data_IF_781274036943
#
_entry.id   IF_781274036943
#
_cell.length_a   1.000
_cell.length_b   1.000
_cell.length_c   1.000
_cell.angle_alpha   90.00
_cell.angle_beta   90.00
_cell.angle_gamma   90.00
#
_symmetry.space_group_name_H-M   'P 1'
#
loop_
_entity.id
_entity.type
_entity.pdbx_description
1 polymer ?
#
# COMPACT_ATOMS: atom_id res chain seq x y z
N UNK A 1 -9.86 -11.75 -19.50
CA UNK A 1 -9.26 -11.06 -19.67
C UNK A 1 -8.35 -9.99 -18.72
N UNK A 2 -7.05 -9.84 -19.03
CA UNK A 2 -6.31 -9.02 -17.88
C UNK A 2 -6.89 -7.45 -18.23
N UNK A 3 -7.04 -6.68 -16.96
CA UNK A 3 -7.55 -5.51 -16.97
C UNK A 3 -6.43 -4.30 -16.64
N UNK A 4 -5.16 -5.05 -16.95
CA UNK A 4 -3.89 -3.82 -17.12
C UNK A 4 -3.64 -2.85 -15.65
N UNK A 5 -4.41 -3.70 -14.54
CA UNK A 5 -4.58 -2.90 -12.90
C UNK A 5 -3.30 -3.56 -12.47
N UNK A 6 -2.15 -2.47 -12.27
CA UNK A 6 -0.85 -3.04 -12.09
C UNK A 6 -0.35 -2.46 -10.67
N UNK A 7 -1.37 -1.63 -10.21
CA UNK A 7 -1.04 -1.18 -9.06
C UNK A 7 -2.49 -1.90 -7.99
N UNK A 8 -1.69 -1.94 -6.42
CA UNK A 8 -2.87 -2.62 -5.50
C UNK A 8 -2.45 -0.85 -4.75
N UNK A 9 -3.70 -0.19 -4.47
CA UNK A 9 -3.08 1.14 -3.31
C UNK A 9 -4.31 0.25 -2.16
N UNK A 10 -3.38 0.06 -1.07
CA UNK A 10 -4.06 0.52 0.22
C UNK A 10 -4.52 1.14 1.30
N UNK A 11 -5.59 1.96 1.61
CA UNK A 11 -5.62 3.40 2.17
C UNK A 11 -6.62 2.86 3.19
N UNK A 12 -5.89 2.94 4.35
CA UNK A 12 -6.55 2.80 5.87
C UNK A 12 -6.99 4.51 5.81
N UNK A 13 -8.27 4.80 6.51
CA UNK A 13 -8.97 5.81 7.10
C UNK A 13 -8.51 6.04 8.27
N UNK A 14 -7.51 5.82 8.95
CA UNK A 14 -7.01 5.93 10.95
C UNK A 14 -5.43 5.82 10.55
N UNK A 15 -4.99 6.54 11.15
CA UNK A 15 -3.63 6.69 11.41
C UNK A 15 -2.98 5.34 11.93
N UNK A 16 -4.18 4.94 13.71
CA UNK A 16 -4.29 3.50 13.54
C UNK A 16 -3.65 2.52 13.18
N UNK A 17 -3.44 2.90 12.13
CA UNK A 17 -3.92 1.52 10.93
C UNK A 17 -2.92 1.53 9.92
N UNK A 18 -1.86 2.81 9.84
CA UNK A 18 -0.44 2.92 9.40
C UNK A 18 0.48 1.98 9.41
N UNK A 19 0.78 1.51 10.17
CA UNK A 19 1.38 0.53 9.78
C UNK A 19 1.07 -1.34 9.27
N UNK A 20 -0.33 -1.27 9.61
CA UNK A 20 -0.71 -2.19 8.71
C UNK A 20 -1.09 -2.46 7.39
N UNK A 21 -1.04 -0.97 6.64
CA UNK A 21 -0.45 -0.31 5.47
C UNK A 21 0.58 -1.10 5.23
N UNK A 22 1.70 -0.54 5.84
CA UNK A 22 2.91 -0.94 5.29
C UNK A 22 3.69 -2.30 5.97
N UNK A 23 2.82 -3.24 6.78
CA UNK A 23 3.18 -4.36 6.53
C UNK A 23 2.24 -4.96 5.48
N UNK A 24 0.70 -4.64 4.80
CA UNK A 24 0.48 -5.19 3.61
C UNK A 24 1.09 -5.28 2.65
N UNK A 25 1.80 -4.11 2.47
CA UNK A 25 2.87 -4.09 1.20
C UNK A 25 4.19 -5.16 1.36
N UNK A 26 4.98 -4.96 2.50
CA UNK A 26 5.59 -6.63 2.33
C UNK A 26 5.26 -7.55 2.02
N UNK A 27 3.99 -7.99 2.61
CA UNK A 27 3.41 -9.02 2.58
C UNK A 27 3.12 -9.68 0.94
N UNK A 28 2.05 -8.56 0.49
CA UNK A 28 1.74 -8.50 -0.83
C UNK A 28 3.23 -8.48 -1.67
N UNK A 29 4.04 -7.79 -1.71
CA UNK A 29 5.24 -7.55 -2.67
C UNK A 29 6.13 -8.73 -2.86
N UNK A 30 6.60 -9.49 -1.50
CA UNK A 30 7.70 -10.21 -0.86
C UNK A 30 7.10 -11.75 -1.55
N UNK A 31 5.48 -11.95 -1.56
CA UNK A 31 5.12 -13.09 -1.69
C UNK A 31 4.56 -13.51 -3.31
N UNK A 32 3.99 -12.22 -4.20
CA UNK A 32 3.90 -12.44 -4.83
C UNK A 32 4.40 -11.92 -6.07
N UNK A 33 5.67 -10.83 -5.60
CA UNK A 33 6.70 -10.30 -7.04
C UNK A 33 7.68 -11.38 -7.61
N UNK A 34 7.20 -12.33 -7.84
CA UNK A 34 8.29 -13.61 -8.16
C UNK A 34 8.62 -12.99 -9.86
N UNK A 35 9.88 -13.72 -10.25
CA UNK A 35 10.18 -13.60 -11.43
C UNK A 35 10.00 -14.92 -12.19
N UNK A 36 9.61 -15.95 -11.50
CA UNK A 36 9.04 -17.44 -12.06
C UNK A 36 7.98 -17.80 -11.53
N UNK A 37 7.63 -18.50 -12.42
CA UNK A 37 6.33 -18.83 -11.88
C UNK A 37 6.86 -20.63 -11.73
N UNK A 38 5.51 -21.47 -10.77
CA UNK A 38 6.01 -22.83 -10.72
C UNK A 38 6.19 -23.89 -11.58
N UNK A 39 6.15 -23.40 -12.82
CA UNK A 39 6.46 -24.74 -13.89
C UNK A 39 7.83 -24.08 -14.67
N UNK A 40 8.83 -22.40 -14.04
CA UNK A 40 9.82 -21.77 -14.12
C UNK A 40 9.78 -20.76 -15.46
N UNK A 41 8.30 -21.01 -15.73
CA UNK A 41 7.85 -19.63 -16.66
C UNK A 41 8.18 -18.08 -16.20
N UNK A 42 8.22 -17.14 -16.97
CA UNK A 42 7.92 -15.92 -16.34
C UNK A 42 6.86 -15.64 -15.35
N UNK A 43 6.83 -14.94 -14.49
CA UNK A 43 5.48 -15.02 -14.07
C UNK A 43 4.79 -14.07 -14.16
N UNK A 44 3.15 -13.56 -14.71
CA UNK A 44 2.35 -12.70 -14.86
C UNK A 44 2.72 -11.92 -14.44
N UNK A 45 2.74 -11.84 -13.21
CA UNK A 45 3.87 -10.58 -11.90
C UNK A 45 2.31 -9.98 -11.18
N UNK A 46 3.09 -9.48 -9.92
CA UNK A 46 1.71 -8.99 -9.26
C UNK A 46 2.00 -7.57 -9.43
N UNK A 47 0.37 -6.72 -8.38
CA UNK A 47 0.35 -6.00 -8.79
C UNK A 47 1.45 -4.82 -7.65
N UNK A 48 1.84 -3.83 -7.77
CA UNK A 48 2.94 -3.02 -6.82
C UNK A 48 2.04 -2.33 -5.95
N UNK A 49 1.92 -3.09 -4.77
CA UNK A 49 1.49 -2.74 -3.43
C UNK A 49 1.84 -1.03 -3.33
N UNK A 50 0.58 0.02 -2.97
CA UNK A 50 1.07 1.21 -2.41
C UNK A 50 0.47 1.79 -1.41
N UNK A 51 1.09 2.18 -0.10
CA UNK A 51 0.38 2.61 0.84
C UNK A 51 -0.34 3.88 0.43
N UNK A 52 -1.53 4.39 1.35
CA UNK A 52 -2.02 5.40 1.08
C UNK A 52 -2.38 5.58 2.87
N UNK A 53 -3.19 6.98 2.85
CA UNK A 53 -3.60 7.31 4.32
C UNK A 53 -5.11 8.19 4.12
N UNK A 54 -5.81 7.84 4.08
CA UNK A 54 -7.37 8.53 4.52
C UNK A 54 -7.37 9.39 5.72
N UNK A 55 -7.27 10.77 5.72
CA UNK A 55 -8.08 11.68 4.77
C UNK A 55 -6.69 12.62 4.12
N UNK A 56 -5.16 11.87 4.57
CA UNK A 56 -4.23 12.79 4.61
C UNK A 56 -3.87 12.95 3.01
N UNK A 57 -3.92 11.96 2.12
CA UNK A 57 -3.44 11.59 0.80
C UNK A 57 -4.39 12.07 -0.08
N UNK A 58 -5.56 12.39 0.30
CA UNK A 58 -6.28 13.05 -0.77
C UNK A 58 -5.51 14.28 -0.83
N UNK A 59 -4.82 14.82 -0.23
CA UNK A 59 -4.24 16.12 -0.74
C UNK A 59 -2.83 15.58 -1.50
N UNK A 60 -2.56 14.66 -1.68
CA UNK A 60 -1.17 13.36 -2.06
C UNK A 60 -1.34 12.71 -3.57
N UNK A 61 -2.15 12.05 -3.51
CA UNK A 61 -2.28 11.11 -4.66
C UNK A 61 -3.43 10.91 -5.24
N UNK A 62 -4.56 11.09 -4.72
CA UNK A 62 -5.90 11.51 -5.04
C UNK A 62 -6.19 11.89 -6.34
N UNK A 63 -5.18 12.86 -6.90
CA UNK A 63 -5.40 13.66 -8.07
C UNK A 63 -4.71 12.63 -9.46
N UNK A 64 -4.05 11.96 -8.88
CA UNK A 64 -2.99 10.93 -9.43
C UNK A 64 -4.16 9.45 -9.81
N UNK A 65 -4.75 9.24 -8.74
CA UNK A 65 -5.75 8.08 -8.75
C UNK A 65 -7.32 8.53 -9.40
N UNK A 66 -7.48 9.30 -8.94
CA UNK A 66 -8.64 10.07 -9.98
C UNK A 66 -8.43 10.19 -12.06
N UNK A 67 -7.05 11.29 -12.19
CA UNK A 67 -7.02 11.77 -13.29
C UNK A 67 -6.15 10.40 -14.32
N UNK A 68 -5.41 10.31 -13.14
CA UNK A 68 -4.06 9.87 -13.83
C UNK A 68 -4.48 8.51 -14.76
N UNK A 69 -3.29 7.42 -15.31
CA UNK A 69 -3.45 6.06 -15.67
C UNK A 69 -4.70 4.98 -15.21
N UNK A 70 -5.09 4.53 -16.02
CA UNK A 70 -5.99 3.66 -15.47
C UNK A 70 -5.42 1.97 -14.84
N UNK A 71 -4.46 2.08 -14.17
CA UNK A 71 -3.87 1.69 -13.23
C UNK A 71 -3.73 0.95 -12.32
N UNK A 72 -4.75 1.35 -11.54
CA UNK A 72 -5.12 1.11 -9.57
C UNK A 72 -6.24 0.28 -9.49
N UNK A 73 -6.20 -0.37 -8.11
CA UNK A 73 -7.25 -0.50 -7.99
C UNK A 73 -7.19 -0.21 -6.50
N UNK A 74 -8.14 0.32 -5.98
CA UNK A 74 -7.86 1.30 -4.54
C UNK A 74 -8.94 0.68 -3.42
N UNK A 75 -8.12 -0.02 -2.77
CA UNK A 75 -8.87 -0.37 -1.23
C UNK A 75 -8.53 0.26 -0.18
N UNK A 76 -10.21 0.43 0.21
CA UNK A 76 -10.37 1.55 1.53
C UNK A 76 -9.94 0.44 2.71
N UNK A 77 -9.43 0.86 3.66
CA UNK A 77 -9.92 -0.17 5.04
C UNK A 77 -10.91 1.46 6.17
N UNK A 78 -11.90 1.07 6.20
CA UNK A 78 -12.97 1.93 6.93
C UNK A 78 -13.12 1.50 8.25
N UNK A 79 -13.22 2.46 9.21
CA UNK A 79 -13.17 2.41 10.52
C UNK A 79 -14.33 3.27 10.77
N UNK A 80 -15.44 2.50 11.14
CA UNK A 80 -16.95 3.30 11.58
C UNK A 80 -17.03 3.78 13.17
N UNK A 81 -16.63 3.04 14.23
CA UNK A 81 -16.44 3.22 15.65
C UNK A 81 -14.88 3.85 15.91
N UNK A 82 -14.59 5.17 16.16
CA UNK A 82 -13.27 5.50 17.16
C UNK A 82 -13.39 5.44 18.13
N UNK A 83 -12.38 5.84 19.16
CA UNK A 83 -12.35 4.98 20.78
C UNK A 83 -12.26 6.41 21.11
N UNK A 84 -11.91 7.41 20.59
CA UNK A 84 -11.87 8.86 21.32
C UNK A 84 -12.86 9.72 20.47
N UNK A 85 -13.80 10.02 21.10
CA UNK A 85 -14.53 11.57 20.49
C UNK A 85 -14.02 12.70 20.81
N UNK A 86 -14.35 13.57 19.95
CA UNK A 86 -13.48 14.38 19.23
C UNK A 86 -14.67 15.13 18.36
N UNK A 87 -15.21 16.32 19.26
CA UNK A 87 -17.01 17.43 18.69
C UNK A 87 -15.53 18.53 18.13
N UNK A 88 -16.15 19.50 17.02
CA UNK A 88 -15.71 19.92 16.50
C UNK A 88 -16.64 21.24 16.90
N UNK A 89 -16.26 22.33 17.50
CA UNK A 89 -16.58 23.45 18.36
C UNK A 89 -17.36 24.48 17.89
N UNK A 90 -18.59 25.29 18.04
CA UNK A 90 -19.20 26.05 17.08
C UNK A 90 -18.26 27.00 17.64
N UNK A 91 -17.36 27.57 16.80
CA UNK A 91 -16.54 28.57 16.69
C UNK A 91 -16.77 29.55 15.75
N UNK A 92 -17.26 29.28 14.62
CA UNK A 92 -17.36 30.47 13.72
C UNK A 92 -18.99 30.59 13.52
N UNK A 93 -20.08 30.80 13.83
CA UNK A 93 -20.83 31.50 13.23
C UNK A 93 -21.02 32.52 12.83
N UNK A 94 -21.53 32.29 11.39
CA UNK A 94 -21.56 33.28 10.49
C UNK A 94 -20.90 33.21 9.47
N UNK A 95 -19.83 32.50 9.48
CA UNK A 95 -19.08 32.09 8.01
C UNK A 95 -19.00 30.35 7.58
N UNK A 96 -20.29 31.00 6.27
CA UNK A 96 -21.25 29.49 5.91
C UNK A 96 -19.68 28.77 4.97
N UNK A 97 -18.72 29.22 5.42
CA UNK A 97 -17.57 28.37 4.81
C UNK A 97 -17.07 26.71 5.46
N UNK A 98 -17.26 27.25 7.03
CA UNK A 98 -16.59 26.11 8.32
C UNK A 98 -18.02 26.41 9.19
N UNK A 99 -18.85 26.99 8.73
CA UNK A 99 -20.09 26.76 10.09
C UNK A 99 -20.72 25.43 9.94
N UNK A 100 -20.85 24.95 9.00
CA UNK A 100 -21.68 23.63 9.03
C UNK A 100 -20.95 22.35 9.17
N UNK A 101 -19.72 22.28 9.86
CA UNK A 101 -18.63 21.39 10.75
C UNK A 101 -19.07 21.77 12.13
N UNK A 102 -19.16 22.62 12.44
CA UNK A 102 -19.87 23.05 13.96
C UNK A 102 -21.17 22.34 15.15
N UNK A 103 -20.30 21.31 15.56
CA UNK A 103 -21.56 20.29 16.17
C UNK A 103 -21.68 19.14 15.75
N UNK A 104 -20.85 18.87 14.33
CA UNK A 104 -20.59 17.51 14.24
C UNK A 104 -19.32 16.78 14.83
N UNK A 105 -18.64 15.17 14.64
CA UNK A 105 -17.72 14.52 15.26
C UNK A 105 -16.91 14.69 14.27
N UNK A 106 -15.46 14.92 14.85
CA UNK A 106 -14.29 14.67 13.33
C UNK A 106 -14.15 13.53 13.00
N UNK A 107 -14.77 11.83 13.63
CA UNK A 107 -14.68 10.64 13.18
C UNK A 107 -16.21 10.64 11.86
N UNK A 108 -17.47 11.79 12.12
CA UNK A 108 -17.98 11.91 10.79
C UNK A 108 -17.66 12.83 10.09
N UNK A 109 -16.87 13.47 9.79
CA UNK A 109 -16.29 14.12 8.85
C UNK A 109 -15.15 13.43 7.91
N UNK A 110 -14.24 12.44 9.15
CA UNK A 110 -13.45 11.53 8.20
C UNK A 110 -14.41 10.41 7.50
N UNK A 111 -15.32 9.78 7.97
CA UNK A 111 -16.26 8.98 6.87
C UNK A 111 -16.96 9.59 6.14
N UNK A 112 -17.50 11.00 6.32
CA UNK A 112 -17.94 11.33 4.49
C UNK A 112 -16.57 12.04 3.97
N UNK A 113 -15.73 12.08 4.14
CA UNK A 113 -14.72 12.13 3.22
C UNK A 113 -14.02 10.69 2.53
N UNK A 114 -13.94 10.18 3.53
CA UNK A 114 -14.16 8.59 2.65
C UNK A 114 -14.89 7.98 1.84
N UNK A 115 -16.02 7.85 1.98
CA UNK A 115 -17.68 7.73 1.33
C UNK A 115 -17.29 8.80 0.20
N UNK A 116 -17.26 10.17 0.26
CA UNK A 116 -17.37 10.87 -0.95
C UNK A 116 -16.03 10.79 -1.92
N UNK A 117 -14.69 10.00 -1.73
CA UNK A 117 -13.52 9.47 -2.18
C UNK A 117 -14.11 8.24 -3.03
N UNK A 118 -14.78 7.53 -2.38
CA UNK A 118 -15.04 5.54 -3.02
C UNK A 118 -15.91 6.29 -4.14
N UNK A 119 -16.98 7.41 -3.85
CA UNK A 119 -17.96 7.69 -4.99
C UNK A 119 -17.70 8.20 -6.15
N UNK A 120 -16.26 9.29 -5.99
CA UNK A 120 -15.71 9.69 -6.63
C UNK A 120 -15.02 9.00 -8.23
N UNK A 121 -14.24 8.27 -6.71
CA UNK A 121 -13.64 7.18 -7.74
C UNK A 121 -14.46 6.24 -8.83
N UNK A 122 -15.55 5.77 -8.02
CA UNK A 122 -16.43 4.88 -8.62
C UNK A 122 -17.38 5.56 -9.84
N UNK A 123 -17.59 7.26 -9.60
CA UNK A 123 -18.03 7.07 -10.55
C UNK A 123 -17.09 7.73 -11.82
N UNK A 124 -15.77 7.97 -11.72
CA UNK A 124 -14.70 7.86 -12.49
C UNK A 124 -14.28 6.54 -13.50
N UNK A 125 -15.48 5.14 -12.70
CA UNK A 125 -14.73 4.18 -13.56
C UNK A 125 -13.38 3.52 -12.87
N UNK A 126 -12.81 3.59 -11.74
CA UNK A 126 -11.75 3.90 -11.16
C UNK A 126 -11.76 2.37 -9.96
N UNK A 127 -11.66 1.53 -10.33
CA UNK A 127 -11.77 0.14 -9.65
C UNK A 127 -11.36 0.24 -7.87
N UNK A 128 -12.26 0.44 -7.15
CA UNK A 128 -12.01 -0.06 -5.95
C UNK A 128 -12.85 -0.68 -4.66
N UNK A 129 -12.60 -1.06 -3.68
CA UNK A 129 -13.12 -1.52 -2.73
C UNK A 129 -13.03 -1.29 -1.38
N UNK A 130 -13.84 -2.04 -0.50
CA UNK A 130 -13.69 -1.18 0.91
C UNK A 130 -14.21 -2.09 2.03
N UNK A 131 -12.97 -2.59 2.52
CA UNK A 131 -13.31 -3.10 4.10
C UNK A 131 -13.70 -2.69 4.96
N UNK A 132 -14.48 -2.81 5.80
CA UNK A 132 -15.40 -2.18 6.91
C UNK A 132 -14.88 -2.82 8.32
N UNK A 133 -14.67 -2.05 8.67
CA UNK A 133 -14.33 -2.52 10.42
C UNK A 133 -15.07 -1.55 11.11
N UNK A 134 -15.58 -2.25 11.95
CA UNK A 134 -16.38 -1.64 13.03
C UNK A 134 -15.85 -1.19 14.44
N UNK A 135 -14.60 -1.28 14.43
CA UNK A 135 -13.78 -0.28 15.34
C UNK A 135 -12.45 -0.90 15.88
N UNK A 136 -11.32 -0.78 15.80
CA UNK A 136 -10.00 -0.77 16.09
C UNK A 136 -9.64 -1.49 17.40
N UNK A 137 -9.40 -3.04 17.33
CA UNK A 137 -10.18 -3.84 18.28
C UNK A 137 -8.83 -4.78 18.44
N UNK A 138 -7.96 -5.57 19.15
CA UNK A 138 -7.06 -6.38 19.04
C UNK A 138 -7.54 -8.04 18.03
N UNK A 139 -8.94 -8.38 18.45
CA UNK A 139 -10.05 -9.26 17.58
C UNK A 139 -9.60 -8.64 15.80
N UNK A 140 -10.25 -6.87 15.94
CA UNK A 140 -10.68 -6.67 14.46
C UNK A 140 -9.32 -6.52 13.62
N UNK A 141 -8.08 -6.49 14.58
CA UNK A 141 -7.13 -6.73 13.68
C UNK A 141 -6.52 -7.71 13.45
N UNK A 142 -6.28 -8.59 14.36
CA UNK A 142 -6.32 -9.98 14.06
C UNK A 142 -7.07 -10.79 12.37
N UNK A 143 -8.63 -9.95 12.49
CA UNK A 143 -9.20 -10.84 11.55
C UNK A 143 -8.99 -9.99 10.10
N UNK A 144 -8.11 -9.07 10.29
CA UNK A 144 -7.45 -8.24 9.28
C UNK A 144 -6.36 -9.04 8.75
N UNK A 145 -5.36 -9.31 9.39
CA UNK A 145 -4.46 -9.57 9.43
C UNK A 145 -4.49 -11.41 8.65
N UNK A 146 -5.29 -12.04 8.97
CA UNK A 146 -5.98 -13.20 8.81
C UNK A 146 -6.48 -13.11 7.78
N UNK A 147 -7.04 -12.20 7.02
CA UNK A 147 -8.14 -11.97 5.92
C UNK A 147 -6.45 -11.46 4.87
N UNK A 148 -5.99 -10.60 4.80
CA UNK A 148 -4.83 -10.43 4.27
C UNK A 148 -3.75 -11.93 3.79
N UNK A 149 -3.21 -12.04 4.63
CA UNK A 149 -2.58 -13.37 4.83
C UNK A 149 -3.60 -14.87 3.72
N UNK A 150 -4.64 -14.93 3.81
CA UNK A 150 -5.43 -15.60 3.12
C UNK A 150 -5.27 -15.47 1.82
N UNK A 151 -6.06 -14.00 1.55
CA UNK A 151 -5.82 -13.52 0.43
C UNK A 151 -4.35 -13.67 -0.30
N UNK A 152 -3.35 -13.18 0.15
CA UNK A 152 -2.26 -13.80 -0.48
C UNK A 152 -1.95 -14.75 -0.99
N UNK A 153 -2.12 -16.03 -0.25
CA UNK A 153 -2.16 -17.22 -0.70
C UNK A 153 -3.12 -17.79 -1.96
N UNK A 154 -4.00 -17.15 -1.76
CA UNK A 154 -5.19 -17.63 -2.99
C UNK A 154 -4.64 -16.68 -3.88
N UNK A 155 -4.36 -15.43 -3.96
CA UNK A 155 -3.39 -14.84 -5.45
C UNK A 155 -2.44 -15.42 -5.91
N UNK A 156 -1.60 -15.56 -4.46
CA UNK A 156 -0.02 -17.03 -5.21
C UNK A 156 -0.41 -18.17 -5.84
N UNK A 157 -2.00 -19.09 -5.57
CA UNK A 157 -2.50 -19.95 -6.44
C UNK A 157 -3.03 -19.67 -7.87
N UNK A 158 -3.36 -18.42 -8.20
CA UNK A 158 -3.86 -17.68 -9.09
C UNK A 158 -3.15 -17.54 -10.46
N UNK A 159 -1.64 -16.62 -9.61
CA UNK A 159 -0.47 -16.41 -10.51
C UNK A 159 0.25 -17.85 -10.46
N UNK A 160 0.33 -18.53 -9.85
CA UNK A 160 1.16 -19.85 -9.87
C UNK A 160 2.48 -19.80 -9.27
N UNK A 161 2.46 -19.03 -8.52
CA UNK A 161 3.96 -18.66 -8.16
C UNK A 161 4.39 -19.04 -6.08
N UNK A 162 5.43 -19.65 -5.90
CA UNK A 162 5.26 -19.86 -4.60
C UNK A 162 5.63 -18.45 -3.83
N UNK A 163 4.70 -18.06 -2.63
CA UNK A 163 3.94 -17.26 -1.79
C UNK A 163 5.20 -16.95 -0.21
N UNK A 164 6.22 -18.09 -0.98
CA UNK A 164 6.89 -18.53 1.17
C UNK A 164 8.26 -18.23 0.95
N UNK A 165 9.29 -17.96 -0.45
CA UNK A 165 10.48 -17.95 -0.92
C UNK A 165 10.50 -16.23 -0.66
N UNK A 166 12.17 -16.16 -0.75
CA UNK A 166 12.17 -14.47 -1.22
C UNK A 166 13.71 -14.50 -2.29
N UNK A 167 13.98 -15.64 -3.00
CA UNK A 167 15.13 -15.84 -3.68
C UNK A 167 15.95 -14.16 -4.11
N UNK A 168 14.69 -12.73 -4.66
CA UNK A 168 15.29 -11.77 -5.11
C UNK A 168 16.48 -11.09 -4.67
N UNK A 169 16.10 -11.28 -2.88
CA UNK A 169 16.73 -10.01 -2.01
C UNK A 169 18.50 -11.28 -1.84
N UNK A 170 18.08 -12.24 -2.11
CA UNK A 170 19.73 -12.89 -1.62
C UNK A 170 21.07 -12.53 -2.52
N UNK A 171 20.81 -11.63 -3.71
CA UNK A 171 21.89 -11.13 -4.20
C UNK A 171 21.59 -9.69 -3.61
N UNK A 172 21.25 -8.95 -2.87
CA UNK A 172 21.73 -7.62 -2.32
C UNK A 172 22.76 -7.73 -1.38
N UNK A 173 21.84 -9.14 -0.15
CA UNK A 173 23.11 -9.49 1.18
C UNK A 173 24.29 -9.90 0.55
N UNK A 174 24.28 -10.99 -1.33
CA UNK A 174 25.69 -11.52 -0.87
C UNK A 174 26.57 -9.96 -1.88
N UNK A 175 26.17 -9.21 -2.04
CA UNK A 175 26.96 -7.90 -2.76
C UNK A 175 27.34 -6.98 -1.02
N UNK A 176 26.56 -6.90 -0.07
CA UNK A 176 26.77 -5.99 0.84
C UNK A 176 27.67 -6.83 1.73
N UNK A 177 27.93 -8.01 1.60
CA UNK A 177 28.69 -8.45 2.43
C UNK A 177 30.31 -8.50 1.76
N UNK A 178 30.15 -8.67 0.51
CA UNK A 178 31.58 -8.62 -0.15
C UNK A 178 31.80 -7.10 0.40
N UNK A 179 31.33 -6.00 -0.08
CA UNK A 179 31.60 -4.94 -0.09
C UNK A 179 32.06 -4.72 2.30
N UNK A 180 31.16 -5.27 3.22
CA UNK A 180 31.84 -5.42 4.33
C UNK A 180 33.12 -6.36 4.69
N UNK A 181 33.28 -6.71 3.69
CA UNK A 181 34.86 -7.71 3.50
C UNK A 181 34.47 -9.09 4.31
N UNK A 182 33.25 -9.50 4.31
CA UNK A 182 33.01 -11.08 4.72
C UNK A 182 34.40 -12.46 4.05
N UNK A 183 34.73 -12.78 4.69
CA UNK A 183 35.42 -14.18 4.15
C UNK A 183 34.55 -14.94 3.12
N UNK A 184 34.91 -15.17 2.43
CA UNK A 184 34.05 -15.96 1.26
C UNK A 184 33.50 -14.76 -0.11
N UNK A 185 33.22 -13.51 0.26
CA UNK A 185 32.92 -13.00 -0.80
C UNK A 185 33.29 -11.95 -1.53
N UNK A 186 34.59 -11.92 -1.98
CA UNK A 186 35.52 -11.27 -2.71
C UNK A 186 35.27 -10.95 -3.97
N UNK A 187 34.61 -11.99 -4.96
CA UNK A 187 33.59 -11.69 -6.25
C UNK A 187 32.86 -10.75 -5.79
N UNK A 188 32.08 -10.92 -4.89
CA UNK A 188 31.17 -10.03 -4.90
C UNK A 188 31.21 -8.86 -4.87
N UNK A 189 32.25 -8.45 -4.10
CA UNK A 189 33.16 -6.69 -3.85
C UNK A 189 34.05 -6.47 -4.88
N UNK A 190 34.56 -7.20 -5.29
CA UNK A 190 35.08 -7.16 -7.40
C UNK A 190 34.28 -6.38 -8.28
N UNK A 191 32.83 -6.91 -8.17
CA UNK A 191 31.82 -6.75 -9.21
C UNK A 191 31.18 -5.24 -8.26
N UNK A 192 30.95 -5.11 -7.23
CA UNK A 192 29.92 -3.89 -7.00
C UNK A 192 31.37 -2.57 -7.73
N UNK A 193 32.58 -2.79 -6.96
CA UNK A 193 33.30 -1.84 -7.19
C UNK A 193 33.59 -1.45 -8.78
N UNK A 194 33.81 -2.73 -9.84
CA UNK A 194 33.45 -2.73 -11.28
C UNK A 194 32.41 -1.68 -11.85
N UNK A 195 31.20 -1.79 -11.14
CA UNK A 195 29.90 -1.58 -11.43
C UNK A 195 30.44 0.04 -10.87
N UNK A 196 30.42 0.15 -10.01
CA UNK A 196 30.58 1.88 -9.25
C UNK A 196 31.51 2.82 -10.39
N UNK A 197 32.31 2.03 -10.82
CA UNK A 197 33.47 2.65 -11.22
C UNK A 197 32.84 3.26 -12.70
N UNK A 198 31.89 3.03 -13.46
CA UNK A 198 30.83 2.63 -14.55
C UNK A 198 29.32 3.59 -14.19
N UNK A 199 29.43 4.04 -13.25
CA UNK A 199 28.44 5.03 -12.58
C UNK A 199 28.83 6.44 -13.09
N UNK A 200 27.96 6.60 -14.13
CA UNK A 200 28.18 7.89 -15.06
C UNK A 200 27.81 9.44 -14.13
N UNK A 201 28.90 9.80 -13.74
CA UNK A 201 28.93 10.89 -12.46
C UNK A 201 27.32 11.99 -12.94
N UNK A 202 27.23 12.33 -13.91
CA UNK A 202 26.05 12.94 -14.31
C UNK A 202 24.59 12.28 -13.60
N UNK A 203 24.53 11.35 -13.16
CA UNK A 203 23.39 10.63 -12.81
C UNK A 203 23.63 10.39 -11.21
N UNK A 204 24.67 11.35 -10.67
CA UNK A 204 24.57 10.57 -9.31
C UNK A 204 24.58 12.71 -8.98
N UNK A 205 23.27 13.12 -8.33
CA UNK A 205 23.50 14.53 -7.51
C UNK A 205 23.76 14.29 -6.49
#
# INVERSE_FOLDING_TARGET
RQKGKRIGVIMPYSDLLTGIGEWFCQLWAESLGKGRDLRGRRALGAQCPVRALGITDQHSQLQLYMEGPDDKVVDFIRVERFSKPAPIPRLYEGDEAVEYLGGHELSELFLAEERATETALAKKGRMNSTIVMDSITPQAVGQLLFLFEIQTVFAAGLYRVNPFDQPGVEKGKRLTYGMMGRPGYRKEKEEVLALQRKKKERFVL
#
